data_IF_837180703568
#
_entry.id   IF_837180703568
#
_cell.length_a   1.000
_cell.length_b   1.000
_cell.length_c   1.000
_cell.angle_alpha   90.00
_cell.angle_beta   90.00
_cell.angle_gamma   90.00
#
_symmetry.space_group_name_H-M   'P 1'
#
loop_
_entity.id
_entity.type
_entity.pdbx_description
1 polymer ?
#
# COMPACT_ATOMS: atom_id res chain seq x y z
N UNK A 1 -10.17 20.96 -14.87
CA UNK A 1 -10.51 20.24 -13.12
C UNK A 1 -8.87 20.01 -12.85
N UNK A 2 -8.79 20.83 -12.01
CA UNK A 2 -6.93 19.91 -11.63
C UNK A 2 -7.38 19.82 -10.34
N UNK A 3 -7.48 18.63 -10.07
CA UNK A 3 -7.22 18.17 -8.65
C UNK A 3 -5.41 18.28 -8.01
N UNK A 4 -5.82 18.70 -6.74
CA UNK A 4 -4.34 18.99 -6.47
C UNK A 4 -4.37 17.88 -4.99
N UNK A 5 -3.48 17.28 -5.47
CA UNK A 5 -3.11 16.28 -4.48
C UNK A 5 -3.56 16.74 -2.46
N UNK A 6 -4.49 16.29 -1.77
CA UNK A 6 -3.94 16.41 -0.53
C UNK A 6 -2.83 16.75 0.14
N UNK A 7 -2.25 17.60 1.20
CA UNK A 7 -1.10 18.13 1.32
C UNK A 7 -0.70 17.27 2.63
N UNK A 8 0.26 16.35 1.98
CA UNK A 8 1.11 15.40 2.46
C UNK A 8 0.79 14.08 2.24
N UNK A 9 0.51 14.38 1.05
CA UNK A 9 0.07 12.80 0.39
C UNK A 9 1.45 12.01 -0.61
N UNK A 10 1.73 10.84 -0.67
CA UNK A 10 2.93 10.44 -1.57
C UNK A 10 2.51 8.95 -1.73
N UNK A 11 2.87 9.18 -2.76
CA UNK A 11 2.48 8.04 -3.70
C UNK A 11 3.37 6.23 -3.52
N UNK A 12 2.46 5.07 -3.69
CA UNK A 12 3.46 3.98 -2.60
C UNK A 12 4.89 4.06 -3.19
N UNK A 13 6.16 4.00 -2.71
CA UNK A 13 7.63 3.80 -2.93
C UNK A 13 8.16 2.63 -2.34
N UNK A 14 8.41 1.62 -2.87
CA UNK A 14 9.88 0.49 -2.38
C UNK A 14 10.78 1.15 -2.62
N UNK A 15 10.98 0.65 -1.06
CA UNK A 15 12.51 0.56 -0.64
C UNK A 15 13.40 -0.37 0.06
N UNK A 16 14.27 -0.86 -0.22
CA UNK A 16 15.49 -1.77 0.65
C UNK A 16 16.11 -2.89 -1.21
N UNK A 17 16.67 -3.68 -0.13
CA UNK A 17 17.41 -4.45 -0.83
C UNK A 17 16.73 -5.56 -2.49
N UNK A 18 15.57 -5.71 -1.93
CA UNK A 18 14.70 -6.75 -3.24
C UNK A 18 13.95 -5.58 -3.76
N UNK A 19 13.47 -4.49 -3.89
CA UNK A 19 12.49 -3.55 -4.81
C UNK A 19 12.96 -3.64 -6.28
N UNK A 20 13.83 -4.23 -6.27
CA UNK A 20 14.03 -4.40 -8.29
C UNK A 20 13.89 -5.63 -8.47
N UNK A 21 13.18 -6.59 -7.62
CA UNK A 21 12.53 -8.01 -7.90
C UNK A 21 11.39 -8.12 -7.79
N UNK A 22 10.81 -6.77 -7.51
CA UNK A 22 9.07 -6.43 -6.91
C UNK A 22 8.77 -5.96 -8.44
N UNK A 23 7.75 -6.67 -9.05
CA UNK A 23 6.93 -5.57 -10.25
C UNK A 23 5.86 -4.80 -9.49
N UNK A 24 5.72 -3.32 -10.04
CA UNK A 24 5.00 -2.43 -9.47
C UNK A 24 4.87 -2.09 -11.01
N UNK A 25 2.82 -1.71 -10.79
CA UNK A 25 2.25 -1.57 -12.14
C UNK A 25 1.21 -0.73 -11.31
N UNK A 26 1.11 0.44 -11.93
CA UNK A 26 0.20 1.82 -11.59
C UNK A 26 -1.05 1.61 -13.12
N UNK A 27 -2.45 1.28 -12.45
CA UNK A 27 -3.96 1.06 -13.50
C UNK A 27 -5.27 2.04 -12.85
N UNK A 28 -5.53 3.01 -13.14
CA UNK A 28 -6.32 3.63 -12.21
C UNK A 28 -6.86 4.19 -10.72
N UNK A 29 -5.30 4.25 -10.50
CA UNK A 29 -5.13 4.91 -9.18
C UNK A 29 -5.05 3.63 -8.53
N UNK A 30 -5.11 2.76 -8.44
CA UNK A 30 -4.42 1.10 -8.03
C UNK A 30 -3.13 0.57 -8.51
N UNK A 31 -2.03 0.57 -7.36
CA UNK A 31 -0.75 0.36 -7.22
C UNK A 31 -1.06 -1.34 -7.03
N UNK A 32 -0.07 -2.12 -7.78
CA UNK A 32 -0.24 -3.44 -7.86
C UNK A 32 1.21 -3.98 -7.54
N UNK A 33 1.62 -4.73 -6.79
CA UNK A 33 3.14 -5.35 -5.98
C UNK A 33 2.81 -6.60 -6.25
N UNK A 34 4.13 -7.28 -6.93
CA UNK A 34 3.74 -8.71 -7.20
C UNK A 34 5.35 -9.15 -7.24
N UNK A 35 5.30 -10.21 -6.12
CA UNK A 35 6.91 -10.60 -5.86
C UNK A 35 6.52 -12.40 -6.58
N UNK A 36 7.06 -12.75 -6.96
CA UNK A 36 7.04 -14.14 -7.84
C UNK A 36 6.38 -14.31 -9.01
N UNK A 37 6.04 -13.41 -9.72
CA UNK A 37 5.35 -13.20 -11.20
C UNK A 37 6.46 -14.09 -11.87
N UNK A 38 7.28 -13.99 -11.80
CA UNK A 38 8.20 -14.46 -12.43
C UNK A 38 9.11 -15.79 -12.09
N UNK A 39 8.91 -16.50 -11.26
CA UNK A 39 9.12 -17.81 -10.59
C UNK A 39 9.10 -17.30 -9.25
N UNK A 40 10.01 -18.24 -8.17
CA UNK A 40 10.13 -18.04 -6.92
C UNK A 40 10.40 -16.77 -6.14
N UNK A 41 10.03 -16.85 -4.84
CA UNK A 41 11.20 -15.11 -4.27
C UNK A 41 12.39 -16.14 -4.29
N UNK A 42 13.28 -15.49 -3.78
CA UNK A 42 15.33 -15.66 -3.38
C UNK A 42 15.26 -15.53 -2.03
N UNK A 43 16.30 -16.35 -1.45
CA UNK A 43 16.68 -15.80 0.05
C UNK A 43 16.87 -14.62 0.52
N UNK A 44 16.60 -14.38 1.76
CA UNK A 44 17.42 -13.42 2.39
C UNK A 44 16.71 -12.30 1.52
N UNK A 45 15.76 -12.15 0.89
CA UNK A 45 14.91 -10.97 0.42
C UNK A 45 14.48 -9.22 1.74
N UNK A 46 14.37 -8.21 1.47
CA UNK A 46 13.99 -7.77 2.43
C UNK A 46 13.83 -6.21 1.35
N UNK A 47 12.30 -6.10 1.42
CA UNK A 47 11.69 -4.79 0.79
C UNK A 47 10.24 -4.16 1.99
N UNK A 48 10.59 -2.82 1.54
CA UNK A 48 9.49 -2.23 2.38
C UNK A 48 8.98 -1.16 1.38
N UNK A 49 7.41 -1.67 1.17
CA UNK A 49 6.66 -0.18 0.39
C UNK A 49 5.97 0.68 1.40
N UNK A 50 6.17 1.97 0.86
CA UNK A 50 5.40 2.96 2.14
C UNK A 50 4.87 3.79 1.40
N UNK A 51 4.09 4.61 2.08
CA UNK A 51 2.91 5.59 1.50
C UNK A 51 2.50 6.75 2.52
N UNK A 52 2.09 7.83 2.27
CA UNK A 52 1.37 8.54 2.96
C UNK A 52 -0.29 9.06 3.07
N UNK A 53 -0.99 8.78 4.21
CA UNK A 53 -2.64 8.78 4.04
C UNK A 53 -3.13 7.40 3.99
N UNK A 54 -4.44 7.46 3.96
CA UNK A 54 -5.23 6.25 3.95
C UNK A 54 -5.79 5.00 3.04
N UNK A 55 -5.45 4.05 2.68
CA UNK A 55 -5.31 3.29 2.11
C UNK A 55 -6.09 2.30 1.83
N UNK A 56 -6.60 1.24 1.02
CA UNK A 56 -7.12 0.02 1.02
C UNK A 56 -6.14 -0.75 0.33
N UNK A 57 -5.36 -2.26 1.05
CA UNK A 57 -4.64 -2.98 0.64
C UNK A 57 -5.34 -4.59 0.43
N UNK A 58 -5.40 -4.86 -0.78
CA UNK A 58 -5.79 -5.93 -0.93
C UNK A 58 -5.23 -6.95 -0.92
N UNK A 59 -4.69 -7.90 -0.59
CA UNK A 59 -3.76 -9.69 -0.74
C UNK A 59 -4.46 -10.36 -1.64
N UNK A 60 -4.19 -10.33 -3.05
CA UNK A 60 -5.10 -11.15 -3.70
C UNK A 60 -4.15 -13.11 -3.87
N UNK A 61 -2.88 -12.71 -3.94
CA UNK A 61 -2.19 -14.34 -3.96
C UNK A 61 -1.14 -14.38 -3.05
N UNK A 62 -1.23 -15.47 -1.50
CA UNK A 62 0.30 -15.44 -1.12
C UNK A 62 0.07 -16.81 -0.89
N UNK A 63 1.69 -17.19 -0.97
CA UNK A 63 1.97 -18.58 -0.59
C UNK A 63 3.88 -18.38 -0.64
N UNK A 64 4.22 -18.48 0.77
CA UNK A 64 5.64 -18.21 1.51
C UNK A 64 6.03 -19.43 2.14
N UNK A 65 6.88 -19.41 3.00
CA UNK A 65 7.00 -20.35 3.59
C UNK A 65 6.36 -20.01 5.51
N UNK A 66 5.74 -21.04 5.68
CA UNK A 66 4.98 -20.91 7.18
C UNK A 66 5.89 -20.59 8.25
N UNK A 67 5.90 -19.39 8.74
CA UNK A 67 6.88 -19.17 9.95
C UNK A 67 8.04 -18.72 9.77
N UNK A 68 8.40 -18.40 8.76
CA UNK A 68 9.97 -17.86 8.22
C UNK A 68 9.86 -16.84 7.29
N UNK A 69 9.14 -16.65 6.65
CA UNK A 69 9.23 -15.59 5.34
C UNK A 69 7.61 -14.99 5.52
N UNK A 70 7.41 -13.53 5.94
CA UNK A 70 6.92 -12.73 6.38
C UNK A 70 6.07 -11.66 5.30
N UNK A 71 5.05 -11.15 4.80
CA UNK A 71 4.50 -10.10 4.66
C UNK A 71 3.90 -9.24 5.96
N UNK A 72 4.31 -8.05 6.37
CA UNK A 72 3.99 -7.27 7.47
C UNK A 72 2.49 -6.48 6.78
N UNK A 73 1.61 -6.70 6.90
CA UNK A 73 0.58 -5.10 6.47
C UNK A 73 0.48 -3.65 7.42
N UNK A 74 1.20 -3.31 7.60
CA UNK A 74 0.85 -2.12 8.65
C UNK A 74 1.57 -2.90 10.01
N UNK A 75 0.42 -2.56 10.96
CA UNK A 75 0.67 -2.91 12.64
C UNK A 75 0.08 -4.15 12.73
N UNK A 76 -0.65 -4.96 11.82
CA UNK A 76 -1.21 -6.44 11.65
C UNK A 76 0.16 -7.63 12.02
N UNK A 77 -0.25 -8.65 12.10
CA UNK A 77 0.16 -9.86 12.59
C UNK A 77 1.44 -10.46 11.09
N UNK A 78 2.10 -10.73 10.90
CA UNK A 78 3.04 -10.90 9.81
C UNK A 78 2.38 -12.24 8.89
N UNK A 79 1.65 -12.15 7.72
CA UNK A 79 1.60 -13.36 7.00
C UNK A 79 2.41 -14.24 6.32
N UNK A 80 2.11 -15.36 6.69
CA UNK A 80 3.50 -16.39 6.70
C UNK A 80 2.76 -17.47 6.11
N UNK A 81 3.17 -18.78 5.38
CA UNK A 81 2.55 -19.99 4.76
C UNK A 81 1.90 -19.85 3.32
N UNK A 82 0.79 -20.93 3.10
CA UNK A 82 -0.06 -20.74 2.15
C UNK A 82 -1.26 -20.48 2.23
N UNK A 83 -1.69 -19.48 1.55
CA UNK A 83 -3.60 -18.59 2.48
C UNK A 83 -4.41 -18.97 0.91
N UNK A 84 -4.99 -19.83 1.43
CA UNK A 84 -6.12 -19.93 0.33
C UNK A 84 -7.43 -19.67 0.33
N UNK A 85 -7.49 -18.95 1.26
CA UNK A 85 -8.71 -17.91 1.45
C UNK A 85 -8.52 -16.19 1.32
N UNK A 86 -7.37 -15.83 0.26
CA UNK A 86 -7.71 -14.96 -0.54
C UNK A 86 -8.82 -14.52 -1.72
N UNK A 87 -9.44 -13.30 -1.22
CA UNK A 87 -8.72 -11.91 -1.17
C UNK A 87 -8.37 -11.76 0.74
N UNK A 88 -7.52 -11.19 1.01
CA UNK A 88 -7.44 -10.22 2.42
C UNK A 88 -7.90 -9.39 2.34
N UNK A 89 -8.42 -8.29 2.93
CA UNK A 89 -8.56 -6.40 2.85
C UNK A 89 -8.22 -6.31 3.89
N UNK A 90 -7.50 -5.05 3.49
CA UNK A 90 -6.76 -4.29 5.03
C UNK A 90 -7.26 -2.61 4.56
N UNK A 91 -8.32 -1.81 5.33
CA UNK A 91 -8.39 -0.47 5.65
C UNK A 91 -7.11 -0.03 6.38
N UNK A 92 -6.52 0.63 5.88
CA UNK A 92 -5.47 1.17 6.80
C UNK A 92 -5.56 2.99 6.73
N UNK A 93 -6.33 3.56 7.89
CA UNK A 93 -5.96 5.09 8.21
C UNK A 93 -5.11 5.64 8.37
N UNK A 94 -3.68 5.18 8.64
CA UNK A 94 -2.64 5.34 9.38
C UNK A 94 -1.99 7.18 8.70
N UNK A 95 -1.08 7.49 9.15
CA UNK A 95 -0.71 9.00 8.59
C UNK A 95 0.11 8.20 7.45
N UNK A 96 1.15 7.32 8.04
CA UNK A 96 2.72 6.56 7.31
C UNK A 96 2.97 5.50 7.25
N UNK A 97 1.66 4.35 6.84
CA UNK A 97 1.56 2.98 6.53
C UNK A 97 2.47 2.64 6.08
N UNK A 98 3.30 1.38 5.85
CA UNK A 98 4.00 0.79 5.41
C UNK A 98 3.55 -1.06 4.97
N UNK A 99 4.10 -1.47 4.38
CA UNK A 99 3.94 -2.80 3.99
C UNK A 99 5.66 -3.51 4.04
N UNK A 100 6.04 -4.53 5.06
CA UNK A 100 7.31 -4.97 5.32
C UNK A 100 7.38 -6.78 4.51
N UNK A 101 8.18 -6.91 3.55
CA UNK A 101 8.48 -8.21 3.27
C UNK A 101 10.06 -8.66 3.35
N UNK A 102 10.21 -9.56 3.93
CA UNK A 102 11.18 -10.31 4.05
C UNK A 102 11.19 -12.07 4.01
N UNK A 103 12.10 -12.56 3.55
CA UNK A 103 12.75 -14.06 3.59
C UNK A 103 14.09 -14.50 4.23
N UNK A 104 13.76 -15.97 5.03
CA UNK A 104 14.90 -16.11 5.35
C UNK A 104 15.69 -16.98 4.07
N UNK A 105 16.81 -17.72 5.06
CA UNK A 105 17.95 -18.00 4.36
C UNK A 105 18.02 -19.43 3.38
N UNK A 106 16.70 -19.81 3.15
CA UNK A 106 15.76 -21.01 2.18
C UNK A 106 14.85 -21.29 2.20
N UNK A 107 14.38 -22.53 1.82
CA UNK A 107 12.67 -22.70 1.16
C UNK A 107 11.73 -21.50 0.17
N UNK A 108 11.90 -21.36 -0.69
CA UNK A 108 11.25 -20.12 -1.55
C UNK A 108 10.04 -21.01 -1.85
N UNK A 109 8.80 -20.01 -2.66
CA UNK A 109 7.48 -20.07 -2.78
C UNK A 109 7.29 -19.48 -3.87
N UNK A 110 5.73 -19.57 -4.23
CA UNK A 110 5.47 -18.57 -5.27
C UNK A 110 5.17 -16.99 -5.41
N UNK A 111 5.24 -16.99 -3.90
CA UNK A 111 5.13 -15.37 -3.44
C UNK A 111 3.96 -14.52 -2.88
N UNK A 112 3.83 -13.67 -3.36
CA UNK A 112 2.23 -12.66 -3.13
C UNK A 112 2.41 -11.68 -3.95
N UNK A 113 0.97 -11.43 -4.04
CA UNK A 113 0.24 -10.15 -5.19
C UNK A 113 -0.50 -9.27 -4.05
N UNK A 114 -0.41 -8.21 -4.10
CA UNK A 114 -1.47 -7.00 -3.51
C UNK A 114 -1.31 -6.06 -4.63
N UNK A 115 -3.04 -5.59 -4.18
CA UNK A 115 -3.08 -3.91 -5.21
C UNK A 115 -3.08 -2.54 -3.57
N UNK A 116 -3.32 -2.11 -3.99
CA UNK A 116 -3.05 -0.53 -2.63
C UNK A 116 -3.67 0.46 -3.71
N UNK A 117 -5.02 0.83 -3.38
CA UNK A 117 -5.55 2.05 -3.16
C UNK A 117 -5.59 3.19 -2.21
N UNK A 118 -4.62 4.15 -2.43
CA UNK A 118 -5.15 5.19 -1.41
C UNK A 118 -6.26 6.05 -1.66
N UNK A 119 -7.44 5.73 -0.50
CA UNK A 119 -8.97 6.03 -0.49
C UNK A 119 -8.47 8.32 -0.05
N UNK A 120 -8.74 8.84 -1.25
CA UNK A 120 -8.76 10.08 -1.45
C UNK A 120 -8.17 11.08 -0.11
N UNK A 121 -7.16 11.27 -1.18
CA UNK A 121 -6.35 13.00 -1.11
C UNK A 121 -7.16 14.18 -1.19
N UNK A 122 -8.35 13.76 -0.59
CA UNK A 122 -9.31 14.96 -1.05
C UNK A 122 -9.79 15.90 0.52
N UNK A 123 -9.10 17.44 0.93
CA UNK A 123 -9.84 18.04 1.53
C UNK A 123 -10.53 19.28 0.53
N UNK A 124 -12.27 18.75 1.16
CA UNK A 124 -12.67 19.97 0.64
C UNK A 124 -12.24 21.00 0.93
N UNK A 125 -12.29 21.91 0.15
CA UNK A 125 -11.50 23.46 0.51
C UNK A 125 -12.67 23.99 0.68
N UNK A 126 -13.54 23.89 2.08
CA UNK A 126 -14.70 24.99 2.80
C UNK A 126 -14.20 26.02 2.69
N UNK A 127 -14.25 27.06 1.45
CA UNK A 127 -14.19 28.48 1.64
C UNK A 127 -15.82 28.62 2.42
N UNK A 128 -15.26 29.23 3.26
CA UNK A 128 -16.60 29.55 4.04
C UNK A 128 -16.73 31.19 3.42
N UNK A 129 -17.19 31.41 2.36
CA UNK A 129 -18.03 32.35 2.53
C UNK A 129 -18.30 33.38 3.58
N UNK A 130 -17.51 34.02 4.11
CA UNK A 130 -17.98 34.95 5.31
C UNK A 130 -18.86 36.04 4.47
N UNK A 131 -20.14 36.22 4.95
CA UNK A 131 -21.50 37.25 3.43
C UNK A 131 -20.42 38.60 4.74
N UNK A 132 -20.02 39.57 4.27
CA UNK A 132 -20.44 40.86 4.60
C UNK A 132 -21.48 41.27 4.62
N UNK A 133 -22.25 41.52 5.62
CA UNK A 133 -23.52 41.97 5.81
C UNK A 133 -23.51 43.65 5.60
N UNK A 134 -23.61 44.15 4.53
CA UNK A 134 -24.04 45.54 3.76
C UNK A 134 -25.16 46.26 4.00
N UNK A 135 -25.58 46.41 5.21
CA UNK A 135 -26.92 47.52 5.42
C UNK A 135 -26.41 48.75 4.51
N UNK A 136 -26.62 49.05 3.05
CA UNK A 136 -26.62 50.31 2.30
C UNK A 136 -27.58 51.11 2.69
N UNK A 137 -28.07 52.12 4.00
CA UNK A 137 -28.81 53.43 3.84
C UNK A 137 -28.47 54.31 2.83
N UNK A 138 -29.36 54.73 1.83
CA UNK A 138 -29.28 56.14 1.22
C UNK A 138 -30.36 55.63 -0.29
#
# INVERSE_FOLDING_TARGET
VGSIPAVNFHEPTCTGGSCYLIDESVEADVHTFSRGSDGDYDNSEEATISWTGPAVVVVTRFATEANFDYLYIADEPGLSGDYHDVPLEYQLDGSTPNIRWTSDGSVTNDGWDFSLRQTEAIVEFRVGATEPHGIGFE
#
